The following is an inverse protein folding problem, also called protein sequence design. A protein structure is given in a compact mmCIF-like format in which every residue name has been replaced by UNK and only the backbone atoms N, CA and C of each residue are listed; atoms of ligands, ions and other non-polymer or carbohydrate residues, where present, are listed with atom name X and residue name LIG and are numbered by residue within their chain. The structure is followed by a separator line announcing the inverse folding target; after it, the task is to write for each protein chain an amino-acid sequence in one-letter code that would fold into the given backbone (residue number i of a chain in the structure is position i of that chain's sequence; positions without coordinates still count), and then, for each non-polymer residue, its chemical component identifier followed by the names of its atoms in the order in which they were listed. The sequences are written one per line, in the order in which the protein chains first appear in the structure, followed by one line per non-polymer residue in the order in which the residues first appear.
data_IF_693095697420
#
_entry.id   IF_693095697420
#
_cell.length_a   1.000
_cell.length_b   1.000
_cell.length_c   1.000
_cell.angle_alpha   90.00
_cell.angle_beta   90.00
_cell.angle_gamma   90.00
#
_symmetry.space_group_name_H-M   'P 1'
#
loop_
_entity.id
_entity.type
_entity.pdbx_description
1 polymer ?
#
# COMPACT_ATOMS: atom_id res chain seq x y z
N UNK A 1 -6.08 6.46 3.25
CA UNK A 1 -6.15 5.43 4.08
C UNK A 1 -7.73 4.93 4.60
N UNK A 2 -8.60 5.85 4.35
CA UNK A 2 -10.16 5.84 4.36
C UNK A 2 -10.67 4.99 3.40
N UNK A 3 -10.32 4.53 2.54
CA UNK A 3 -11.05 4.37 1.46
C UNK A 3 -10.72 2.37 1.80
N UNK A 4 -9.58 1.65 1.98
CA UNK A 4 -9.15 0.86 2.60
C UNK A 4 -10.31 -0.02 4.05
N UNK A 5 -10.05 1.45 4.49
CA UNK A 5 -10.73 1.11 5.66
C UNK A 5 -12.63 0.97 6.14
N UNK A 6 -12.87 1.90 5.08
CA UNK A 6 -14.44 1.55 4.41
C UNK A 6 -15.02 -0.19 3.72
N UNK A 7 -13.61 0.12 2.81
CA UNK A 7 -13.62 -1.42 2.36
C UNK A 7 -13.30 -3.14 2.86
N UNK A 8 -12.82 -3.17 3.48
CA UNK A 8 -11.59 -3.98 4.34
C UNK A 8 -12.49 -4.44 6.16
N UNK A 9 -13.02 -3.56 6.57
CA UNK A 9 -13.55 -3.09 7.97
C UNK A 9 -12.31 -3.88 9.14
N UNK A 10 -13.02 -5.13 9.72
CA UNK A 10 -11.82 -5.57 10.91
C UNK A 10 -11.59 -6.85 10.27
N UNK A 11 -11.49 -7.25 9.04
CA UNK A 11 -11.16 -8.53 8.46
C UNK A 11 -9.56 -8.68 8.37
N UNK A 12 -8.51 -9.13 8.59
CA UNK A 12 -7.26 -9.43 8.31
C UNK A 12 -6.79 -9.09 7.08
N UNK A 13 -6.45 -8.05 6.48
CA UNK A 13 -5.81 -7.83 5.18
C UNK A 13 -4.34 -7.49 4.49
N UNK A 14 -4.30 -8.42 2.99
CA UNK A 14 -3.18 -8.68 2.47
C UNK A 14 -3.05 -7.00 1.98
N UNK A 15 -1.53 -6.44 2.05
CA UNK A 15 -1.84 -5.09 1.15
C UNK A 15 -0.03 -4.76 0.90
N UNK A 16 0.16 -4.54 -0.45
CA UNK A 16 1.02 -4.12 -1.35
C UNK A 16 1.35 -2.41 -1.15
N UNK A 17 2.03 -1.89 -0.15
CA UNK A 17 2.66 -0.81 -0.50
C UNK A 17 3.40 -0.67 -1.73
N UNK A 18 2.57 0.57 -2.68
CA UNK A 18 3.78 0.56 -3.90
C UNK A 18 4.24 1.73 -4.31
N UNK A 19 5.76 1.84 -4.73
CA UNK A 19 6.17 3.70 -4.92
C UNK A 19 6.94 3.77 -6.42
N UNK A 20 7.03 4.57 -7.06
CA UNK A 20 8.18 5.43 -8.16
C UNK A 20 9.10 6.31 -7.24
N UNK A 21 10.27 5.52 -7.20
CA UNK A 21 11.49 6.10 -6.52
C UNK A 21 11.03 7.04 -5.38
N UNK A 22 10.58 6.36 -4.47
CA UNK A 22 10.10 6.77 -3.03
C UNK A 22 9.78 6.27 -2.24
N UNK A 23 10.87 5.49 -1.73
CA UNK A 23 11.14 4.31 -0.72
C UNK A 23 11.04 4.61 0.45
N UNK A 24 11.52 5.61 1.37
CA UNK A 24 11.30 6.45 2.51
C UNK A 24 9.89 7.00 2.98
N UNK A 25 9.32 7.60 1.36
CA UNK A 25 7.93 7.76 1.63
C UNK A 25 6.88 6.32 2.21
N UNK A 26 7.19 5.51 0.85
CA UNK A 26 6.59 4.16 1.39
C UNK A 26 6.74 3.42 2.42
N UNK A 27 7.80 3.55 3.31
CA UNK A 27 8.42 3.08 4.51
C UNK A 27 7.67 3.54 5.88
N UNK A 28 7.15 4.99 5.49
CA UNK A 28 6.52 5.70 6.22
C UNK A 28 4.60 5.16 6.06
N UNK A 29 4.25 5.28 5.27
CA UNK A 29 3.18 4.65 4.85
C UNK A 29 3.02 3.70 4.68
N UNK A 30 3.85 2.37 5.19
CA UNK A 30 3.33 0.89 5.49
C UNK A 30 3.34 1.23 6.86
N UNK A 31 4.52 1.60 7.70
CA UNK A 31 4.32 2.22 9.22
C UNK A 31 3.07 2.56 9.34
N UNK A 32 2.65 3.34 8.92
CA UNK A 32 1.25 3.71 9.14
C UNK A 32 -0.13 2.87 8.82
N UNK A 33 -0.22 1.77 8.29
CA UNK A 33 -1.35 1.01 7.50
C UNK A 33 -0.86 -0.32 8.71
N UNK A 34 0.46 -0.47 8.64
CA UNK A 34 0.87 -1.42 10.00
C UNK A 34 -0.07 -0.99 11.52
N UNK A 35 -0.08 0.13 11.72
CA UNK A 35 -0.31 0.74 13.26
C UNK A 35 -2.05 0.74 12.58
N UNK A 36 -2.57 0.86 11.51
CA UNK A 36 -3.94 0.79 11.82
C UNK A 36 -4.87 0.02 11.27
N UNK A 37 -4.17 -1.25 10.76
CA UNK A 37 -5.14 -2.22 10.13
C UNK A 37 -4.37 -3.92 10.67
N UNK A 38 -5.14 -4.66 10.56
CA UNK A 38 -4.86 -5.88 10.88
C UNK A 38 -4.43 -6.44 9.79
N UNK A 39 -3.39 -6.31 9.50
CA UNK A 39 -2.21 -7.09 8.34
C UNK A 39 -1.87 -7.98 8.80
N UNK A 40 -2.18 -8.94 7.93
CA UNK A 40 -2.04 -10.67 7.22
C UNK A 40 -0.74 -10.28 6.68
N UNK A 41 -0.95 -9.80 5.77
CA UNK A 41 0.82 -9.75 4.93
C UNK A 41 0.79 -8.51 4.41
N UNK A 42 1.79 -7.63 4.36
CA UNK A 42 2.19 -5.86 4.69
C UNK A 42 3.96 -6.43 3.79
N UNK A 43 3.53 -5.82 2.55
CA UNK A 43 5.16 -5.01 1.95
C UNK A 43 5.10 -4.16 1.08
N UNK A 44 6.36 -3.54 0.81
CA UNK A 44 6.34 -2.84 -0.16
C UNK A 44 7.18 -3.20 -1.45
N UNK A 45 6.98 -2.89 -2.79
CA UNK A 45 7.01 -3.07 -4.05
C UNK A 45 7.16 -2.50 -4.81
N UNK A 46 7.92 -2.23 -5.87
CA UNK A 46 8.14 -0.66 -6.94
C UNK A 46 6.85 -1.16 -7.91
N UNK A 47 6.43 0.24 -8.83
CA UNK A 47 6.13 0.48 -9.81
C UNK A 47 6.87 -0.32 -10.94
N UNK A 48 6.08 -1.25 -12.05
CA UNK A 48 6.25 -1.55 -12.77
C UNK A 48 6.58 -0.13 -14.45
N UNK A 49 7.86 -0.05 -14.71
CA UNK A 49 7.97 1.22 -15.82
C UNK A 49 7.52 1.61 -16.38
N UNK A 50 6.43 1.15 -17.12
CA UNK A 50 4.77 1.51 -17.53
C UNK A 50 4.10 2.56 -16.41
N UNK A 51 3.85 1.54 -15.48
CA UNK A 51 3.14 2.70 -14.48
C UNK A 51 3.95 3.74 -13.71
N UNK A 52 5.10 3.14 -13.58
CA UNK A 52 5.93 4.61 -13.36
C UNK A 52 5.96 5.46 -14.27
N UNK A 53 6.06 5.32 -15.63
CA UNK A 53 5.69 6.73 -16.66
C UNK A 53 4.57 7.48 -16.42
N UNK A 54 3.63 6.33 -16.65
CA UNK A 54 2.55 6.73 -16.61
C UNK A 54 2.13 7.37 -15.14
N UNK A 55 2.53 7.44 -13.95
CA UNK A 55 2.08 7.62 -12.78
C UNK A 55 3.01 9.24 -12.46
N UNK A 56 4.03 8.70 -12.78
CA UNK A 56 5.65 9.62 -12.46
C UNK A 56 5.86 9.63 -10.87
N UNK A 57 7.22 10.01 -11.04
CA UNK A 57 8.24 9.93 -9.37
C UNK A 57 7.32 10.27 -8.50
N UNK A 58 8.20 9.71 -6.95
CA UNK A 58 7.11 10.32 -6.11
C UNK A 58 6.11 9.75 -5.73
N UNK A 59 5.23 9.28 -6.65
CA UNK A 59 3.99 8.35 -6.65
C UNK A 59 4.12 7.63 -5.91
N UNK A 60 2.40 7.32 -4.66
CA UNK A 60 2.92 5.72 -4.06
C UNK A 60 1.18 5.12 -4.28
N UNK A 61 1.43 4.41 -4.25
CA UNK A 61 0.29 3.46 -4.50
C UNK A 61 0.01 2.24 -3.42
N UNK A 62 -1.53 2.08 -3.52
CA UNK A 62 -1.56 0.90 -2.55
C UNK A 62 -2.57 0.08 -2.67
N UNK A 63 -2.25 -1.46 -3.03
CA UNK A 63 -3.68 -2.46 -3.07
C UNK A 63 -3.53 -3.26 -2.10
N UNK A 64 -4.90 -3.85 -1.93
CA UNK A 64 -5.64 -4.68 -0.81
C UNK A 64 -6.32 -5.46 -1.34
N UNK A 65 -6.54 -6.71 -0.30
CA UNK A 65 -8.22 -7.39 -0.64
C UNK A 65 -7.88 -8.25 0.70
N UNK A 66 -8.85 -8.10 1.79
CA UNK A 66 -8.95 -8.88 2.78
C UNK A 66 -8.96 -10.20 2.50
N UNK A 67 -8.48 -11.23 3.84
CA UNK A 67 -8.55 -12.58 3.85
C UNK A 67 -9.81 -13.06 4.10
N UNK A 68 -9.53 -13.88 3.53
CA UNK A 68 -11.09 -14.77 3.32
C UNK A 68 -11.89 -15.84 4.14
#
# INVERSE_FOLDING_TARGET
LKVMRDKVGLNPVHVAVMHVYALDEAERLKERVSAEFNCAELWITEFSPVMGYACGTGTLGLAFYPED
#
